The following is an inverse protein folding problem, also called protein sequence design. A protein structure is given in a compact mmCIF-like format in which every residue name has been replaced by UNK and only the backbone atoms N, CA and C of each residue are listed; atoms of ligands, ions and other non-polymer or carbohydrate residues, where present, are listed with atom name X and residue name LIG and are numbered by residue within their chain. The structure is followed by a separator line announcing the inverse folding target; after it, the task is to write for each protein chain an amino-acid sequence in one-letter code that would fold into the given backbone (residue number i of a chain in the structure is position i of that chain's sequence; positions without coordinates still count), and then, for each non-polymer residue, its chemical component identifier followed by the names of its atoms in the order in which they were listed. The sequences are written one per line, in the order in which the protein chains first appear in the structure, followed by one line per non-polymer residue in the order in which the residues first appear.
data_IF_481094086042
#
_entry.id   IF_481094086042
#
_cell.length_a   1.000
_cell.length_b   1.000
_cell.length_c   1.000
_cell.angle_alpha   90.00
_cell.angle_beta   90.00
_cell.angle_gamma   90.00
#
_symmetry.space_group_name_H-M   'P 1'
#
loop_
_entity.id
_entity.type
_entity.pdbx_description
1 polymer ?
#
# COMPACT_ATOMS: atom_id res chain seq x y z
N UNK A 1 -34.11 15.70 27.23
CA UNK A 1 -33.92 16.33 26.34
C UNK A 1 -32.36 15.04 25.83
N UNK A 2 -32.84 14.23 24.98
CA UNK A 2 -31.86 13.30 24.08
C UNK A 2 -31.53 13.28 22.44
N UNK A 3 -30.69 14.19 22.42
CA UNK A 3 -30.20 14.72 20.98
C UNK A 3 -30.10 13.50 20.21
N UNK A 4 -30.92 13.24 19.43
CA UNK A 4 -30.91 12.06 18.02
C UNK A 4 -29.27 12.50 18.02
N UNK A 5 -28.42 11.23 17.23
CA UNK A 5 -27.12 11.58 16.68
C UNK A 5 -27.31 11.26 15.56
N UNK A 6 -27.83 11.93 14.62
CA UNK A 6 -28.36 11.62 13.44
C UNK A 6 -27.06 10.59 12.46
N UNK A 7 -27.22 9.50 12.22
CA UNK A 7 -26.55 8.71 11.37
C UNK A 7 -26.27 9.50 9.94
N UNK A 8 -24.97 9.63 9.53
CA UNK A 8 -24.99 10.13 8.30
C UNK A 8 -24.87 9.06 7.20
N UNK A 9 -25.87 8.97 5.97
CA UNK A 9 -26.08 8.05 4.70
C UNK A 9 -24.47 7.76 4.83
N UNK A 10 -24.20 6.83 4.06
CA UNK A 10 -22.90 6.43 3.63
C UNK A 10 -22.55 6.87 2.56
N UNK A 11 -23.39 7.26 1.58
CA UNK A 11 -23.94 8.06 0.24
C UNK A 11 -22.70 9.98 0.25
N UNK A 12 -22.75 10.19 1.44
CA UNK A 12 -22.06 11.45 1.26
C UNK A 12 -20.64 11.40 2.28
N UNK A 13 -20.06 10.54 2.04
CA UNK A 13 -18.62 10.55 3.12
C UNK A 13 -17.83 10.31 1.16
N UNK A 14 -16.23 11.13 1.99
CA UNK A 14 -15.36 10.88 0.52
C UNK A 14 -15.06 9.69 0.46
N UNK A 15 -14.29 9.31 -0.86
CA UNK A 15 -14.17 8.17 -1.44
C UNK A 15 -12.88 7.72 -0.31
N UNK A 16 -11.94 8.54 0.38
CA UNK A 16 -10.74 8.06 0.34
C UNK A 16 -10.39 8.51 2.25
N UNK A 17 -11.29 9.36 2.69
CA UNK A 17 -11.61 8.96 4.41
C UNK A 17 -12.98 9.02 4.94
N UNK A 18 -13.42 9.55 5.86
CA UNK A 18 -14.48 9.26 6.86
C UNK A 18 -15.06 11.04 6.85
N UNK A 19 -14.49 11.55 5.84
CA UNK A 19 -15.09 13.24 6.24
C UNK A 19 -16.01 13.17 5.17
N UNK A 20 -17.21 14.18 5.24
CA UNK A 20 -18.34 14.35 4.65
C UNK A 20 -17.75 15.11 2.89
N UNK A 21 -18.29 14.83 2.28
CA UNK A 21 -17.95 15.09 0.93
C UNK A 21 -18.87 15.92 0.39
N UNK A 22 -18.18 16.99 0.08
CA UNK A 22 -18.68 17.97 -0.51
C UNK A 22 -18.36 18.63 -2.37
N UNK A 23 -17.62 18.16 -2.53
CA UNK A 23 -17.18 17.96 -3.63
C UNK A 23 -17.39 16.62 -4.54
N UNK A 24 -17.46 16.83 -5.78
CA UNK A 24 -17.75 15.56 -6.81
C UNK A 24 -17.17 16.02 -8.18
N UNK A 25 -16.44 14.57 -8.55
CA UNK A 25 -16.04 14.98 -9.64
C UNK A 25 -16.58 14.90 -10.62
N UNK A 26 -16.26 16.56 -11.68
CA UNK A 26 -16.27 17.69 -12.44
C UNK A 26 -17.09 17.03 -13.60
N UNK A 27 -16.10 15.50 -13.94
CA UNK A 27 -16.42 14.49 -15.13
C UNK A 27 -17.51 13.15 -15.10
N UNK A 28 -17.33 12.78 -13.85
CA UNK A 28 -18.50 11.57 -14.21
C UNK A 28 -19.28 12.21 -13.40
N UNK A 29 -19.50 12.69 -12.14
CA UNK A 29 -20.54 13.31 -11.15
C UNK A 29 -20.78 11.94 -10.19
N UNK A 30 -19.86 10.84 -10.67
CA UNK A 30 -20.12 10.01 -9.90
C UNK A 30 -19.03 9.24 -8.10
N UNK A 31 -18.54 9.94 -7.87
CA UNK A 31 -17.65 9.54 -7.00
C UNK A 31 -17.71 11.37 -6.37
N UNK A 32 -17.22 11.48 -4.94
CA UNK A 32 -17.61 12.50 -4.06
C UNK A 32 -15.98 12.53 -3.12
N UNK A 33 -15.77 13.45 -2.78
CA UNK A 33 -14.73 13.81 -1.84
C UNK A 33 -14.99 15.19 -0.90
N UNK A 34 -13.76 15.01 -0.12
CA UNK A 34 -14.36 16.31 1.27
C UNK A 34 -13.16 17.07 0.40
N UNK A 35 -12.26 17.22 -0.53
CA UNK A 35 -11.58 18.18 -0.71
C UNK A 35 -11.00 17.81 -2.16
N UNK A 36 -9.88 18.96 -2.68
CA UNK A 36 -9.21 18.49 -3.43
C UNK A 36 -7.96 18.09 -3.63
N UNK A 37 -7.56 18.07 -2.69
CA UNK A 37 -6.07 16.96 -2.18
C UNK A 37 -6.49 15.35 -2.44
N UNK A 38 -7.68 15.21 -1.65
CA UNK A 38 -8.36 13.81 -1.76
C UNK A 38 -8.74 13.36 -3.20
N UNK A 39 -8.96 14.03 -3.95
CA UNK A 39 -9.75 13.70 -5.51
C UNK A 39 -7.94 13.66 -5.88
N UNK A 40 -7.32 14.38 -6.01
CA UNK A 40 -5.70 14.59 -6.47
C UNK A 40 -5.45 13.15 -6.17
N UNK A 41 -5.60 12.78 -4.97
CA UNK A 41 -4.59 11.24 -4.40
C UNK A 41 -5.48 10.19 -5.16
N UNK A 42 -6.60 10.17 -5.24
CA UNK A 42 -7.44 8.91 -5.95
C UNK A 42 -7.35 8.93 -7.52
N UNK A 43 -7.22 9.98 -8.03
CA UNK A 43 -6.76 10.43 -9.54
C UNK A 43 -6.23 9.36 -10.19
N UNK A 44 -5.03 8.77 -10.23
CA UNK A 44 -4.59 7.57 -10.32
C UNK A 44 -5.60 6.17 -11.00
N UNK A 45 -6.09 6.28 -9.87
CA UNK A 45 -7.47 4.75 -9.78
C UNK A 45 -8.40 5.73 -10.27
N UNK A 46 -9.02 6.27 -9.69
CA UNK A 46 -10.17 6.96 -10.00
C UNK A 46 -10.68 7.46 -11.80
N UNK A 47 -9.10 7.79 -12.39
CA UNK A 47 -8.87 8.17 -14.01
C UNK A 47 -9.65 6.55 -14.61
N UNK A 48 -9.15 5.31 -14.64
CA UNK A 48 -9.38 4.40 -15.01
C UNK A 48 -10.58 4.02 -15.34
N UNK A 49 -11.44 4.31 -14.03
CA UNK A 49 -13.11 4.03 -14.79
C UNK A 49 -13.68 5.46 -14.97
N UNK A 50 -13.21 6.69 -14.43
CA UNK A 50 -13.87 8.06 -14.10
C UNK A 50 -14.54 8.22 -15.78
N UNK A 51 -13.90 7.72 -17.20
CA UNK A 51 -14.32 8.39 -18.51
C UNK A 51 -15.97 7.06 -18.95
N UNK A 52 -15.48 5.73 -17.77
CA UNK A 52 -16.70 4.96 -18.41
C UNK A 52 -17.96 5.28 -17.98
N UNK A 53 -18.00 6.07 -16.82
CA UNK A 53 -19.19 6.54 -15.91
C UNK A 53 -19.70 7.87 -16.10
N UNK A 54 -18.80 8.35 -16.97
CA UNK A 54 -19.48 10.07 -17.88
C UNK A 54 -20.55 9.23 -18.80
N UNK A 55 -20.14 8.14 -19.80
CA UNK A 55 -20.97 7.48 -20.43
C UNK A 55 -22.60 6.84 -20.32
N UNK A 56 -22.20 6.34 -19.06
CA UNK A 56 -23.07 5.18 -18.32
C UNK A 56 -24.55 5.29 -18.24
N UNK A 57 -24.49 6.90 -18.05
CA UNK A 57 -25.48 7.72 -17.78
C UNK A 57 -26.98 6.62 -18.75
N UNK A 58 -26.94 6.30 -19.33
CA UNK A 58 -27.86 5.57 -20.75
C UNK A 58 -28.26 4.44 -20.39
N UNK A 59 -28.83 3.72 -19.11
CA UNK A 59 -29.57 2.98 -19.23
C UNK A 59 -30.76 2.48 -19.54
N UNK A 60 -30.72 2.15 -20.88
CA UNK A 60 -32.52 2.05 -21.69
C UNK A 60 -33.55 0.62 -20.85
N UNK A 61 -32.51 0.03 -20.01
CA UNK A 61 -33.04 -1.82 -19.75
C UNK A 61 -33.31 -2.15 -18.42
N UNK A 62 -34.46 -2.03 -17.83
CA UNK A 62 -34.67 -2.23 -16.81
C UNK A 62 -33.72 -3.87 -16.15
N UNK A 63 -33.32 -4.23 -17.04
CA UNK A 63 -32.16 -5.72 -16.53
C UNK A 63 -31.04 -5.50 -16.66
N UNK A 64 -30.15 -4.32 -16.65
CA UNK A 64 -28.85 -3.57 -16.89
C UNK A 64 -28.49 -3.64 -15.68
N UNK A 65 -27.38 -4.64 -15.33
CA UNK A 65 -26.76 -4.50 -14.25
C UNK A 65 -25.12 -4.10 -14.87
N UNK A 66 -24.45 -2.95 -13.72
CA UNK A 66 -23.05 -2.64 -14.31
C UNK A 66 -22.45 -3.70 -12.74
N UNK A 67 -21.52 -4.43 -14.29
CA UNK A 67 -20.48 -5.10 -13.34
C UNK A 67 -19.32 -4.27 -13.54
N UNK A 68 -17.83 -4.86 -13.02
CA UNK A 68 -16.95 -4.64 -13.33
C UNK A 68 -16.05 -5.51 -13.72
N UNK A 69 -15.29 -5.81 -14.74
CA UNK A 69 -14.36 -6.95 -14.95
C UNK A 69 -12.84 -6.70 -15.37
N UNK A 70 -12.27 -7.73 -14.90
CA UNK A 70 -10.67 -7.21 -14.82
C UNK A 70 -10.54 -8.90 -16.27
N UNK A 71 -10.36 -8.45 -17.33
CA UNK A 71 -9.95 -9.76 -17.97
C UNK A 71 -8.19 -10.38 -17.86
N UNK A 72 -7.83 -11.56 -17.77
CA UNK A 72 -6.59 -11.85 -17.96
C UNK A 72 -5.60 -11.14 -18.87
N UNK A 73 -5.81 -9.94 -19.46
CA UNK A 73 -4.90 -8.92 -20.25
C UNK A 73 -5.86 -7.90 -20.96
N UNK A 74 -4.76 -7.03 -20.78
CA UNK A 74 -5.93 -5.64 -21.34
C UNK A 74 -6.07 -4.76 -19.99
N UNK A 75 -7.28 -3.90 -19.81
CA UNK A 75 -7.55 -3.28 -18.96
C UNK A 75 -9.21 -3.63 -18.19
N UNK A 76 -9.07 -2.94 -16.81
CA UNK A 76 -10.32 -3.29 -16.15
C UNK A 76 -11.69 -2.45 -17.57
N UNK A 77 -12.86 -3.59 -17.66
CA UNK A 77 -13.80 -3.09 -18.30
C UNK A 77 -15.19 -2.87 -17.33
N UNK A 78 -16.16 -1.78 -17.55
CA UNK A 78 -17.34 -1.34 -16.73
C UNK A 78 -18.30 -1.47 -17.48
N UNK A 79 -19.43 -1.64 -17.09
CA UNK A 79 -21.03 -1.96 -17.80
C UNK A 79 -20.87 -3.08 -18.88
N UNK A 80 -20.03 -4.27 -18.05
CA UNK A 80 -20.12 -5.56 -19.00
C UNK A 80 -21.74 -6.46 -18.48
N UNK A 81 -22.70 -5.51 -18.52
CA UNK A 81 -23.88 -6.31 -18.37
C UNK A 81 -24.50 -7.37 -19.34
N UNK A 82 -23.75 -7.38 -19.89
CA UNK A 82 -24.15 -8.45 -21.19
C UNK A 82 -22.16 -8.91 -21.39
N UNK A 83 -21.62 -9.50 -20.24
CA UNK A 83 -20.24 -10.11 -19.96
C UNK A 83 -20.86 -11.53 -21.14
N UNK A 84 -20.49 -11.84 -22.50
CA UNK A 84 -20.57 -12.48 -23.28
C UNK A 84 -20.17 -13.83 -23.19
N UNK A 85 -19.70 -14.14 -22.00
CA UNK A 85 -19.56 -15.03 -20.96
C UNK A 85 -20.64 -16.18 -21.97
N UNK A 86 -19.99 -16.91 -22.91
CA UNK A 86 -20.31 -18.15 -23.45
C UNK A 86 -20.90 -18.86 -22.42
N UNK A 87 -22.24 -18.98 -22.53
CA UNK A 87 -23.48 -19.71 -21.55
C UNK A 87 -22.42 -20.92 -20.92
N UNK A 88 -21.66 -21.93 -21.57
CA UNK A 88 -20.65 -23.04 -21.23
C UNK A 88 -19.84 -22.68 -19.73
N UNK A 89 -19.80 -21.15 -19.88
CA UNK A 89 -18.81 -20.94 -18.78
C UNK A 89 -18.89 -20.79 -17.60
N UNK A 90 -20.54 -19.92 -17.94
CA UNK A 90 -21.25 -19.50 -16.48
C UNK A 90 -21.57 -20.76 -15.42
N UNK A 91 -21.21 -21.85 -15.82
CA UNK A 91 -21.66 -23.15 -15.04
C UNK A 91 -20.22 -23.46 -14.36
N UNK A 92 -18.92 -22.44 -14.43
CA UNK A 92 -17.58 -22.48 -13.70
C UNK A 92 -17.72 -21.28 -12.82
N UNK A 93 -18.07 -19.85 -13.03
CA UNK A 93 -18.28 -18.80 -12.32
C UNK A 93 -18.43 -19.35 -10.92
N UNK A 94 -17.69 -19.03 -9.91
CA UNK A 94 -17.50 -19.09 -8.71
C UNK A 94 -17.12 -17.78 -7.81
N UNK A 95 -18.04 -17.63 -7.12
CA UNK A 95 -17.71 -16.38 -6.77
C UNK A 95 -16.78 -17.10 -5.09
N UNK A 96 -15.81 -15.94 -4.63
CA UNK A 96 -14.57 -16.28 -3.84
C UNK A 96 -14.54 -16.00 -2.57
N UNK A 97 -15.04 -14.53 -2.54
CA UNK A 97 -15.37 -13.58 -2.16
C UNK A 97 -16.54 -12.20 -1.55
N UNK A 98 -16.90 -11.97 -0.46
CA UNK A 98 -18.17 -10.58 -0.57
C UNK A 98 -17.10 -9.52 0.57
N UNK A 99 -17.80 -8.41 -0.26
CA UNK A 99 -16.79 -7.20 0.67
C UNK A 99 -17.97 -6.80 1.27
N UNK A 100 -18.04 -6.49 2.40
CA UNK A 100 -19.13 -5.42 2.88
C UNK A 100 -18.29 -4.39 3.78
N UNK A 101 -17.55 -4.14 3.80
CA UNK A 101 -15.84 -3.85 4.85
C UNK A 101 -15.36 -3.21 4.17
N UNK A 102 -14.82 -2.21 4.59
CA UNK A 102 -13.44 -1.15 4.04
C UNK A 102 -12.38 -1.53 4.95
N UNK A 103 -11.39 -2.35 5.30
CA UNK A 103 -10.61 -2.01 6.42
C UNK A 103 -9.90 -0.78 6.12
N UNK A 104 -9.52 -0.63 5.01
CA UNK A 104 -8.83 0.47 5.12
C UNK A 104 -9.40 2.24 5.35
N UNK A 105 -11.06 2.39 5.00
CA UNK A 105 -11.93 3.35 6.07
C UNK A 105 -12.09 2.58 7.04
N UNK A 106 -11.89 1.78 7.68
CA UNK A 106 -12.64 0.99 8.73
C UNK A 106 -13.98 1.91 8.85
N UNK A 107 -15.23 1.06 7.68
CA UNK A 107 -16.16 1.43 7.50
C UNK A 107 -17.60 0.35 6.58
N UNK A 108 -18.54 0.39 7.32
CA UNK A 108 -19.28 -0.44 6.17
C UNK A 108 -19.18 -0.07 4.74
N UNK A 109 -19.03 -1.09 3.82
CA UNK A 109 -19.37 -0.79 2.07
C UNK A 109 -21.40 -1.22 2.52
N UNK A 110 -21.67 -0.12 2.39
CA UNK A 110 -23.48 0.01 2.11
C UNK A 110 -24.47 -1.13 1.83
N UNK A 111 -23.52 -1.53 0.45
CA UNK A 111 -24.26 -2.82 -0.31
C UNK A 111 -22.66 -3.60 -0.16
N UNK A 112 -23.26 -5.22 -0.24
CA UNK A 112 -22.54 -6.18 -0.47
C UNK A 112 -21.87 -6.00 -1.79
N UNK A 113 -20.76 -5.50 -2.47
CA UNK A 113 -19.74 -6.51 -3.65
C UNK A 113 -19.28 -7.57 -3.67
N UNK A 114 -19.62 -8.27 -4.32
CA UNK A 114 -19.07 -9.64 -4.67
C UNK A 114 -17.81 -9.87 -5.67
N UNK A 115 -16.88 -10.64 -5.70
CA UNK A 115 -15.65 -11.12 -6.49
C UNK A 115 -15.98 -12.69 -6.57
N UNK A 116 -15.78 -12.52 -8.19
CA UNK A 116 -15.62 -14.12 -8.78
C UNK A 116 -14.91 -14.02 -9.95
N UNK A 117 -14.70 -15.44 -9.75
CA UNK A 117 -13.55 -16.00 -11.11
C UNK A 117 -14.26 -16.85 -11.62
N UNK A 118 -14.03 -17.36 -13.71
CA UNK A 118 -13.94 -18.62 -13.78
C UNK A 118 -12.66 -19.56 -13.81
N UNK A 119 -11.52 -19.28 -12.62
CA UNK A 119 -10.46 -20.06 -12.58
C UNK A 119 -10.47 -20.34 -11.01
N UNK A 120 -10.24 -21.57 -10.74
CA UNK A 120 -10.11 -22.19 -9.29
C UNK A 120 -9.21 -21.56 -8.70
N UNK A 121 -10.51 -21.01 -7.88
CA UNK A 121 -9.24 -19.64 -6.57
C UNK A 121 -8.70 -20.54 -5.56
N UNK A 122 -7.53 -20.28 -5.08
CA UNK A 122 -6.34 -21.02 -4.21
C UNK A 122 -5.82 -22.07 -4.49
N UNK A 123 -4.95 -21.74 -5.73
CA UNK A 123 -3.83 -22.44 -6.44
C UNK A 123 -2.50 -21.27 -6.31
N UNK A 124 -1.54 -21.36 -5.94
CA UNK A 124 -0.41 -20.06 -6.17
C UNK A 124 -0.45 -19.87 -7.71
N UNK A 125 -0.93 -18.65 -7.99
CA UNK A 125 -0.45 -18.23 -9.77
C UNK A 125 0.65 -18.90 -10.29
N UNK A 126 0.40 -19.65 -11.00
CA UNK A 126 1.72 -20.02 -11.93
C UNK A 126 1.72 -18.51 -12.55
N UNK A 127 2.95 -18.28 -13.04
CA UNK A 127 3.10 -17.39 -14.10
C UNK A 127 2.45 -17.13 -15.28
N UNK A 128 1.85 -18.19 -16.03
CA UNK A 128 1.13 -18.50 -17.06
C UNK A 128 -0.50 -18.24 -16.68
N UNK A 129 -1.25 -18.24 -15.19
CA UNK A 129 -2.02 -17.59 -14.88
C UNK A 129 -2.78 -16.02 -14.16
N UNK A 130 -1.54 -15.85 -14.21
CA UNK A 130 -1.55 -14.25 -13.74
C UNK A 130 -2.50 -13.10 -14.21
N UNK A 131 -3.74 -12.88 -13.80
CA UNK A 131 -4.21 -11.22 -14.29
C UNK A 131 -3.54 -10.32 -14.45
N UNK A 132 -3.03 -10.16 -15.65
CA UNK A 132 -2.48 -8.62 -15.90
C UNK A 132 -3.58 -7.40 -15.88
N UNK A 133 -4.17 -7.70 -15.86
CA UNK A 133 -5.02 -6.64 -16.06
C UNK A 133 -5.19 -5.93 -14.68
N UNK A 134 -5.19 -6.23 -13.74
CA UNK A 134 -4.73 -5.58 -12.22
C UNK A 134 -3.55 -4.54 -12.18
N UNK A 135 -2.68 -4.97 -13.34
CA UNK A 135 -1.76 -4.20 -13.56
C UNK A 135 -1.64 -2.67 -13.69
N UNK A 136 -2.83 -2.14 -13.93
CA UNK A 136 -3.79 -1.23 -14.77
C UNK A 136 -4.10 -0.28 -12.98
N UNK A 137 -4.55 -1.02 -12.18
CA UNK A 137 -4.54 -0.46 -10.46
C UNK A 137 -3.67 -0.59 -9.86
N UNK A 138 -2.70 -1.66 -10.05
CA UNK A 138 -1.37 -1.95 -9.24
C UNK A 138 -0.50 -2.90 -9.71
N UNK A 139 0.90 -2.58 -10.53
CA UNK A 139 1.52 -3.63 -10.88
C UNK A 139 1.75 -5.06 -10.01
N UNK A 140 1.98 -5.10 -8.65
CA UNK A 140 2.20 -6.04 -7.98
C UNK A 140 0.80 -7.11 -7.51
N UNK A 141 -0.57 -6.53 -7.98
CA UNK A 141 -1.60 -7.40 -8.23
C UNK A 141 -2.12 -8.34 -9.68
N UNK A 142 -1.04 -8.83 -10.39
CA UNK A 142 -1.01 -9.79 -11.20
C UNK A 142 -0.57 -11.32 -10.73
N UNK A 143 0.36 -11.04 -9.57
CA UNK A 143 0.88 -12.27 -9.01
C UNK A 143 -0.28 -12.67 -8.10
N UNK A 144 -1.14 -12.23 -7.24
CA UNK A 144 -2.07 -13.20 -6.83
C UNK A 144 -3.10 -13.66 -7.37
N UNK A 145 -3.81 -12.73 -8.52
CA UNK A 145 -5.54 -13.01 -8.54
C UNK A 145 -5.01 -13.23 -9.75
N UNK A 146 -5.67 -15.14 -10.10
CA UNK A 146 -5.66 -15.73 -11.09
C UNK A 146 -6.27 -15.62 -12.14
N UNK A 147 -6.37 -15.53 -13.37
CA UNK A 147 -7.34 -15.36 -14.33
C UNK A 147 -8.66 -14.49 -14.42
N UNK A 148 -9.89 -14.44 -15.33
CA UNK A 148 -10.54 -13.08 -15.30
C UNK A 148 -11.37 -13.16 -13.96
N UNK A 149 -10.96 -11.90 -14.22
CA UNK A 149 -12.31 -11.30 -12.57
C UNK A 149 -13.34 -10.77 -12.65
N UNK A 150 -14.92 -10.85 -12.31
CA UNK A 150 -15.81 -9.97 -11.91
C UNK A 150 -16.48 -9.81 -10.94
N UNK A 151 -16.24 -8.34 -10.84
CA UNK A 151 -17.15 -7.89 -9.41
C UNK A 151 -18.47 -7.48 -9.96
N UNK A 152 -19.53 -7.75 -9.38
CA UNK A 152 -20.88 -7.33 -8.99
C UNK A 152 -21.25 -7.15 -7.78
N UNK A 153 -22.71 -6.69 -7.91
CA UNK A 153 -23.89 -6.55 -6.25
C UNK A 153 -25.14 -6.99 -6.98
N UNK A 154 -25.83 -8.41 -6.02
CA UNK A 154 -27.05 -8.62 -6.30
C UNK A 154 -28.35 -7.17 -6.19
N UNK A 155 -29.10 -6.47 -7.45
CA UNK A 155 -30.07 -5.74 -7.43
C UNK A 155 -29.56 -4.61 -7.70
N UNK A 156 -28.30 -4.31 -7.95
CA UNK A 156 -27.93 -3.07 -8.12
C UNK A 156 -26.64 -2.49 -9.02
N UNK A 157 -26.24 -1.31 -9.23
CA UNK A 157 -25.18 -0.78 -10.48
C UNK A 157 -24.53 -0.79 -9.72
N UNK A 158 -22.80 -1.12 -9.68
CA UNK A 158 -21.38 -0.54 -9.13
C UNK A 158 -21.21 0.45 -9.98
N UNK A 159 -21.05 1.37 -8.68
CA UNK A 159 -20.69 2.71 -8.96
C UNK A 159 -18.94 3.05 -9.05
N UNK A 160 -18.23 4.44 -8.92
CA UNK A 160 -17.14 4.27 -8.78
C UNK A 160 -16.11 4.56 -7.56
N UNK A 161 -17.70 4.36 -6.53
CA UNK A 161 -17.05 3.99 -4.79
C UNK A 161 -16.97 3.01 -4.46
N UNK A 162 -17.41 1.94 -5.30
CA UNK A 162 -17.47 0.47 -5.46
C UNK A 162 -16.37 0.26 -5.90
N UNK A 163 -15.38 0.60 -6.95
CA UNK A 163 -14.26 0.34 -7.70
C UNK A 163 -13.25 1.04 -7.11
N UNK A 164 -13.35 2.29 -6.13
CA UNK A 164 -12.14 2.28 -5.04
C UNK A 164 -12.24 1.27 -4.16
N UNK A 165 -13.50 0.39 -3.41
CA UNK A 165 -13.77 0.17 -2.50
C UNK A 165 -13.27 -1.52 -3.15
N UNK A 166 -13.47 -1.93 -4.04
CA UNK A 166 -12.61 -3.51 -4.64
C UNK A 166 -11.26 -2.99 -4.67
N UNK A 167 -10.59 -1.71 -5.52
CA UNK A 167 -9.15 -1.33 -5.45
C UNK A 167 -9.10 -1.71 -4.06
N UNK A 168 -9.12 -1.11 -2.60
CA UNK A 168 -8.86 -1.78 -1.75
C UNK A 168 -8.68 -2.53 -1.32
N UNK A 169 -10.00 -3.11 -1.17
CA UNK A 169 -9.37 -4.70 -0.47
C UNK A 169 -8.89 -5.61 -1.08
N UNK A 170 -8.94 -5.15 -2.78
CA UNK A 170 -7.62 -6.54 -3.12
C UNK A 170 -6.13 -6.49 -2.82
N UNK A 171 -5.91 -4.91 -2.77
CA UNK A 171 -4.83 -4.52 -2.15
C UNK A 171 -4.77 -4.98 -0.41
N UNK A 172 -5.43 -5.26 0.06
CA UNK A 172 -5.85 -5.14 1.57
C UNK A 172 -5.62 -7.02 2.18
N UNK A 173 -6.35 -7.68 0.73
CA UNK A 173 -6.11 -8.82 0.82
C UNK A 173 -4.50 -9.26 0.39
N UNK A 174 -4.07 -8.83 -0.80
CA UNK A 174 -2.25 -9.03 -0.77
C UNK A 174 -1.33 -8.53 0.42
N UNK A 175 -2.10 -7.58 1.30
CA UNK A 175 -1.50 -6.82 2.31
C UNK A 175 -1.17 -8.18 3.09
N UNK A 176 -2.21 -9.02 3.51
CA UNK A 176 -2.71 -9.91 4.62
C UNK A 176 -2.02 -11.01 4.20
N UNK A 177 -1.42 -11.58 2.60
CA UNK A 177 -0.71 -12.47 2.18
C UNK A 177 0.24 -12.03 2.22
N UNK A 178 0.75 -11.26 2.52
CA UNK A 178 2.41 -10.93 2.70
C UNK A 178 2.83 -10.46 4.24
N UNK A 179 1.97 -10.06 4.78
CA UNK A 179 2.57 -9.84 6.26
C UNK A 179 1.61 -10.24 7.57
N UNK A 180 0.56 -10.68 7.34
CA UNK A 180 -0.27 -10.67 8.44
C UNK A 180 -0.52 -12.77 8.60
N UNK A 181 -0.14 -13.19 6.85
CA UNK A 181 -0.42 -14.65 6.69
C UNK A 181 0.85 -15.76 6.77
N UNK A 182 0.58 -16.40 6.74
CA UNK A 182 1.74 -17.78 7.39
C UNK A 182 3.15 -17.53 6.40
N UNK A 183 4.08 -16.62 7.08
CA UNK A 183 5.26 -16.32 6.56
C UNK A 183 6.49 -17.87 6.49
N UNK A 184 6.10 -18.73 6.52
CA UNK A 184 6.54 -19.66 6.22
C UNK A 184 6.60 -20.37 4.71
N UNK A 185 5.73 -19.73 4.23
CA UNK A 185 5.63 -20.15 2.76
C UNK A 185 6.12 -19.50 2.16
N UNK A 186 6.72 -18.03 2.01
CA UNK A 186 7.04 -17.21 1.88
C UNK A 186 8.80 -17.35 2.12
N UNK A 187 9.29 -17.85 2.56
CA UNK A 187 10.54 -18.21 3.30
C UNK A 187 11.34 -19.95 3.19
N UNK A 188 11.09 -20.52 2.37
CA UNK A 188 12.11 -21.85 2.07
C UNK A 188 13.40 -21.90 1.91
N UNK A 189 13.63 -20.56 1.58
CA UNK A 189 15.09 -20.41 1.78
C UNK A 189 15.28 -19.14 2.74
N UNK A 190 16.53 -19.37 3.39
CA UNK A 190 17.63 -19.07 4.28
C UNK A 190 17.23 -17.48 4.42
N UNK A 191 16.41 -16.68 6.02
CA UNK A 191 16.31 -15.35 5.98
C UNK A 191 17.15 -14.67 6.69
N UNK A 192 17.54 -13.65 6.77
CA UNK A 192 18.10 -12.08 7.56
C UNK A 192 17.49 -12.21 8.54
N UNK A 193 17.85 -11.38 9.93
CA UNK A 193 17.11 -10.51 10.46
C UNK A 193 17.07 -9.27 10.06
N UNK A 194 16.53 -8.58 10.13
CA UNK A 194 16.13 -7.86 9.53
C UNK A 194 15.11 -6.46 10.32
N UNK A 195 14.73 -5.18 9.75
CA UNK A 195 13.97 -4.26 10.39
C UNK A 195 13.13 -4.11 9.30
N UNK A 196 12.00 -3.82 9.25
CA UNK A 196 10.78 -3.11 8.45
C UNK A 196 10.86 -1.33 9.04
N UNK A 197 10.93 -0.74 7.88
CA UNK A 197 10.72 0.70 8.66
C UNK A 197 9.22 0.96 8.05
N UNK A 198 8.58 1.39 8.68
CA UNK A 198 7.01 1.26 8.08
C UNK A 198 6.51 2.43 7.87
N UNK A 199 5.97 2.62 6.77
CA UNK A 199 5.56 3.93 5.89
C UNK A 199 4.11 4.42 6.46
N UNK A 200 3.83 5.73 6.02
CA UNK A 200 2.84 5.98 6.93
C UNK A 200 1.47 5.29 6.55
N UNK A 201 1.10 4.82 5.42
CA UNK A 201 -0.41 4.41 5.36
C UNK A 201 -0.14 2.53 6.42
N UNK A 202 1.34 2.02 6.35
CA UNK A 202 0.87 0.87 7.45
C UNK A 202 0.71 1.12 8.62
N UNK A 203 1.69 2.49 9.24
CA UNK A 203 1.27 2.97 10.46
C UNK A 203 -0.15 3.21 11.03
N UNK A 204 -0.93 3.76 9.93
CA UNK A 204 -2.15 4.53 10.30
C UNK A 204 -3.12 3.65 9.33
N UNK A 205 -2.79 2.84 8.68
CA UNK A 205 -4.63 1.85 8.04
C UNK A 205 -4.30 0.39 8.65
N UNK A 206 -2.58 -0.27 8.77
CA UNK A 206 -2.72 -1.39 9.62
C UNK A 206 -1.98 -1.23 10.97
N UNK A 207 -1.91 -0.25 11.56
CA UNK A 207 -1.47 -0.02 13.19
C UNK A 207 0.16 -0.57 13.34
N UNK A 208 0.87 -0.87 12.01
CA UNK A 208 2.24 -1.15 11.97
C UNK A 208 2.95 -0.12 13.11
N UNK A 209 3.90 -0.70 13.53
CA UNK A 209 4.85 0.06 14.77
C UNK A 209 5.98 0.96 13.23
N UNK A 210 6.38 1.87 14.02
CA UNK A 210 7.98 2.23 13.13
C UNK A 210 8.81 1.52 12.97
N UNK A 211 9.20 0.65 13.74
CA UNK A 211 10.14 -0.53 13.52
C UNK A 211 9.21 -1.73 13.86
N UNK A 212 9.76 -2.42 12.89
CA UNK A 212 9.15 -4.12 13.03
C UNK A 212 10.64 -4.96 12.75
N UNK A 213 10.55 -6.16 14.09
CA UNK A 213 11.29 -7.16 12.86
C UNK A 213 10.39 -7.87 12.10
N UNK A 214 11.37 -8.10 10.71
CA UNK A 214 10.47 -8.88 10.01
C UNK A 214 12.15 -9.82 8.94
N UNK A 215 11.65 -10.86 8.54
CA UNK A 215 12.48 -11.16 7.95
C UNK A 215 12.53 -11.12 6.71
N UNK A 216 14.03 -10.99 6.12
CA UNK A 216 14.13 -11.32 4.50
C UNK A 216 14.73 -12.32 4.13
N UNK A 217 14.77 -12.76 2.77
CA UNK A 217 15.30 -13.97 2.17
C UNK A 217 17.00 -13.24 1.64
N UNK A 218 17.78 -14.04 2.43
CA UNK A 218 19.24 -13.55 2.23
C UNK A 218 19.47 -13.26 0.06
N UNK A 219 18.52 -13.54 -0.31
CA UNK A 219 18.65 -13.84 -1.79
C UNK A 219 18.23 -12.06 -2.23
N UNK A 220 17.34 -11.48 -1.17
CA UNK A 220 17.21 -10.20 -1.56
C UNK A 220 18.21 -9.23 -1.85
N UNK A 221 19.20 -9.13 -1.25
CA UNK A 221 20.49 -8.42 -0.76
C UNK A 221 21.08 -8.42 -2.10
N UNK A 222 21.06 -7.61 -3.04
CA UNK A 222 21.99 -7.48 -4.11
C UNK A 222 22.99 -6.95 -3.37
N UNK A 223 24.60 -7.53 -4.06
CA UNK A 223 25.86 -6.35 -3.70
C UNK A 223 25.79 -5.77 -3.83
N UNK A 224 26.20 -4.44 -2.60
CA UNK A 224 26.15 -3.30 -2.24
C UNK A 224 27.30 -2.52 -3.07
N UNK A 225 27.97 -1.46 -3.78
CA UNK A 225 29.60 -1.20 -4.03
C UNK A 225 29.46 0.34 -3.21
N UNK A 226 29.96 0.17 -1.90
CA UNK A 226 30.96 1.66 -0.93
C UNK A 226 29.57 2.27 0.00
N UNK A 227 29.50 2.14 1.07
CA UNK A 227 28.57 2.70 2.01
C UNK A 227 28.28 1.58 3.25
N UNK A 228 27.63 2.23 4.33
CA UNK A 228 27.44 1.45 5.65
C UNK A 228 26.68 0.24 5.03
N UNK A 229 27.28 -0.85 5.73
CA UNK A 229 26.59 -2.40 5.60
C UNK A 229 25.15 -2.47 5.41
N UNK A 230 24.40 -1.69 5.11
CA UNK A 230 22.83 -1.84 5.23
C UNK A 230 22.32 -1.66 3.75
N UNK A 231 21.72 -2.94 3.70
CA UNK A 231 21.08 -2.83 2.63
C UNK A 231 19.36 -2.87 2.67
N UNK A 232 18.99 -2.04 2.06
CA UNK A 232 17.25 -2.08 1.76
C UNK A 232 17.01 -2.51 0.92
N UNK A 233 15.90 -3.67 1.14
CA UNK A 233 14.66 -4.09 0.10
C UNK A 233 13.46 -3.16 0.22
N UNK A 234 12.69 -3.12 -0.57
CA UNK A 234 11.25 -2.88 -0.89
C UNK A 234 10.69 -4.10 0.01
N UNK A 235 10.11 -3.82 1.06
CA UNK A 235 9.06 -4.52 1.70
C UNK A 235 8.26 -5.06 0.75
N UNK A 236 7.19 -6.36 0.71
CA UNK A 236 6.78 -6.71 0.39
C UNK A 236 5.87 -5.42 0.26
N UNK A 237 4.77 -5.52 -0.51
CA UNK A 237 3.63 -4.42 -0.87
C UNK A 237 2.79 -3.85 0.72
N UNK A 238 3.34 -2.65 1.13
CA UNK A 238 3.24 -1.70 2.32
C UNK A 238 1.98 -1.36 1.52
N UNK A 239 0.34 -1.48 2.58
CA UNK A 239 -0.71 -0.44 1.56
C UNK A 239 -0.24 1.15 1.38
N UNK A 240 0.46 1.89 2.01
CA UNK A 240 0.00 3.02 1.38
C UNK A 240 0.79 3.67 0.29
N UNK A 241 0.27 4.86 -0.31
CA UNK A 241 0.60 5.83 -1.56
C UNK A 241 0.19 5.78 -2.86
N UNK A 242 -0.51 4.86 -3.03
CA UNK A 242 -1.39 4.83 -4.38
C UNK A 242 -2.91 5.20 -4.10
N UNK A 243 -2.67 6.15 -4.03
CA UNK A 243 -3.47 7.06 -4.06
C UNK A 243 -4.95 7.22 -2.55
N UNK A 244 -4.23 7.60 -1.73
CA UNK A 244 -4.69 7.99 0.06
C UNK A 244 -3.80 9.00 0.55
N UNK A 245 -4.02 10.01 0.42
CA UNK A 245 -3.30 11.19 0.96
C UNK A 245 -4.24 10.90 2.58
N UNK A 246 -3.35 10.52 3.74
CA UNK A 246 -3.31 10.53 4.80
C UNK A 246 -3.03 12.62 5.08
N UNK A 247 -4.01 13.23 5.50
CA UNK A 247 -4.60 14.05 6.35
C UNK A 247 -3.54 14.56 7.45
N UNK A 248 -2.24 14.14 7.22
CA UNK A 248 -1.10 14.58 7.81
C UNK A 248 -0.88 15.87 7.27
N UNK A 249 -0.86 17.09 8.23
CA UNK A 249 -0.70 18.46 7.73
C UNK A 249 0.38 18.37 6.91
N UNK A 250 0.31 19.18 5.52
CA UNK A 250 1.11 19.44 4.64
C UNK A 250 2.64 18.85 4.32
N UNK A 251 2.51 17.62 4.76
CA UNK A 251 4.00 16.85 4.56
C UNK A 251 3.40 15.85 3.48
N UNK A 252 3.76 15.81 2.30
CA UNK A 252 3.68 14.76 1.60
C UNK A 252 4.95 13.43 1.26
N UNK A 253 5.92 13.07 2.39
CA UNK A 253 7.10 12.72 2.77
C UNK A 253 6.69 11.12 3.41
N UNK A 254 7.29 10.18 3.03
CA UNK A 254 7.53 9.10 4.05
C UNK A 254 7.77 9.73 5.80
N UNK A 255 7.85 8.96 6.73
CA UNK A 255 7.95 9.34 8.09
C UNK A 255 9.33 10.39 7.63
N UNK A 256 9.24 11.45 8.57
CA UNK A 256 10.37 12.17 8.06
C UNK A 256 11.60 11.51 8.53
N UNK A 257 11.96 10.61 9.43
CA UNK A 257 13.11 9.65 9.65
C UNK A 257 13.58 8.59 8.33
N UNK A 258 12.67 8.34 7.41
CA UNK A 258 13.19 7.71 6.35
C UNK A 258 14.17 8.21 5.63
N UNK A 259 13.15 9.55 5.04
CA UNK A 259 14.30 10.79 4.37
C UNK A 259 15.67 11.43 4.59
N UNK A 260 15.85 10.89 5.55
CA UNK A 260 17.68 11.04 6.09
C UNK A 260 17.95 9.57 5.45
N UNK A 261 17.75 8.64 5.87
CA UNK A 261 18.36 7.35 5.79
C UNK A 261 18.38 6.45 4.15
N UNK A 262 17.38 6.94 3.37
CA UNK A 262 17.27 6.29 2.01
C UNK A 262 18.09 6.83 1.55
N UNK A 263 18.70 8.03 1.41
CA UNK A 263 19.74 8.04 0.47
C UNK A 263 20.99 7.37 0.62
N UNK A 264 21.23 6.92 1.88
CA UNK A 264 22.64 5.97 2.43
C UNK A 264 22.20 4.88 2.10
N UNK A 265 21.00 4.08 1.60
CA UNK A 265 20.83 3.00 1.64
C UNK A 265 21.04 2.64 -0.19
N UNK A 266 21.42 0.87 -0.08
CA UNK A 266 21.90 0.84 -1.47
C UNK A 266 20.83 -0.25 -1.67
N UNK A 267 20.23 -0.40 -2.99
CA UNK A 267 20.27 0.51 -4.04
C UNK A 267 20.03 1.58 -3.54
N UNK A 268 20.22 3.01 -4.15
CA UNK A 268 19.85 3.99 -4.12
C UNK A 268 17.91 4.19 -4.27
N UNK A 269 17.16 4.25 -2.96
CA UNK A 269 15.61 3.95 -3.62
C UNK A 269 15.12 5.05 -3.85
N UNK A 270 14.30 5.21 -4.38
CA UNK A 270 13.39 6.26 -4.49
C UNK A 270 12.31 6.58 -3.50
N UNK A 271 11.92 7.08 -2.71
CA UNK A 271 11.29 7.92 -1.78
C UNK A 271 9.30 7.57 -1.93
N UNK A 272 9.57 8.83 -3.48
CA UNK A 272 8.12 8.49 -3.62
C UNK A 272 7.33 7.67 -4.25
N UNK A 273 8.22 6.39 -4.73
CA UNK A 273 7.67 5.21 -5.23
C UNK A 273 7.57 4.07 -4.28
N UNK A 274 8.16 3.69 -3.29
CA UNK A 274 8.14 2.86 -2.17
C UNK A 274 7.52 2.97 -0.53
N UNK A 275 6.72 2.23 -0.23
CA UNK A 275 6.08 2.07 0.86
C UNK A 275 7.27 1.81 2.05
N UNK A 276 6.74 0.77 2.81
CA UNK A 276 7.50 0.13 3.68
C UNK A 276 8.57 -0.67 3.26
N UNK A 277 9.53 -0.34 3.76
CA UNK A 277 11.36 -0.54 3.30
C UNK A 277 11.97 -1.75 4.62
N UNK A 278 12.19 -2.78 4.27
CA UNK A 278 13.53 -3.71 5.09
C UNK A 278 14.65 -3.15 4.79
N UNK A 279 15.23 -3.18 5.59
CA UNK A 279 16.70 -3.06 6.75
C UNK A 279 17.56 -4.26 6.63
N UNK A 280 18.05 -4.54 6.25
CA UNK A 280 19.17 -5.79 6.50
C UNK A 280 20.65 -5.05 7.13
N UNK A 281 21.60 -5.84 7.79
CA UNK A 281 23.17 -5.72 7.50
C UNK A 281 23.34 -6.84 6.75
N UNK A 282 23.87 -6.26 5.14
CA UNK A 282 25.43 -6.80 4.31
C UNK A 282 25.64 -8.07 4.98
N UNK A 283 26.31 -8.24 5.96
CA UNK A 283 26.91 -8.96 6.78
C UNK A 283 26.26 -10.29 7.26
N UNK A 284 24.96 -9.96 7.54
CA UNK A 284 24.01 -10.78 8.20
C UNK A 284 23.79 -11.23 9.35
N UNK A 285 24.95 -10.06 10.23
CA UNK A 285 24.73 -9.58 11.60
C UNK A 285 23.04 -8.92 12.04
N UNK A 286 22.48 -9.32 13.07
CA UNK A 286 21.37 -8.67 14.05
C UNK A 286 21.60 -7.01 13.76
N UNK A 287 20.61 -6.57 13.65
CA UNK A 287 20.18 -5.22 13.84
C UNK A 287 18.48 -5.11 14.38
N UNK A 288 18.93 -4.35 15.30
CA UNK A 288 17.50 -3.91 16.12
C UNK A 288 17.17 -2.39 15.64
N UNK A 289 15.35 -2.14 16.07
CA UNK A 289 14.97 -1.22 15.04
C UNK A 289 15.76 0.22 15.75
N UNK A 290 16.33 0.37 17.72
CA UNK A 290 16.74 0.94 17.97
C UNK A 290 17.81 2.16 17.24
N UNK A 291 18.92 1.00 16.37
CA UNK A 291 19.51 1.28 15.54
C UNK A 291 19.78 2.26 14.44
N UNK A 292 18.42 1.61 13.75
CA UNK A 292 17.47 2.63 12.61
C UNK A 292 17.25 3.74 13.46
N UNK A 293 16.35 4.17 14.20
CA UNK A 293 15.73 5.44 14.84
C UNK A 293 17.00 6.38 14.99
N UNK A 294 18.26 5.48 16.14
CA UNK A 294 19.62 6.69 16.01
C UNK A 294 20.28 6.90 14.71
N UNK A 295 20.14 6.34 13.76
CA UNK A 295 20.78 6.54 12.63
C UNK A 295 19.94 7.90 11.80
N UNK A 296 18.73 7.82 11.84
CA UNK A 296 17.64 8.59 11.55
C UNK A 296 17.77 9.90 12.55
N UNK A 297 17.81 10.09 13.71
CA UNK A 297 18.00 11.05 14.26
C UNK A 297 19.71 11.64 14.40
N UNK A 298 20.65 10.40 14.35
CA UNK A 298 22.08 11.28 13.79
C UNK A 298 22.17 12.09 12.69
N UNK A 299 21.50 11.51 11.43
CA UNK A 299 21.41 12.11 9.99
C UNK A 299 21.12 13.22 10.43
N UNK A 300 19.43 13.38 10.82
CA UNK A 300 19.20 15.04 11.08
C UNK A 300 20.33 16.05 11.65
N UNK A 301 20.43 15.22 12.74
CA UNK A 301 21.28 16.08 13.82
C UNK A 301 22.73 16.62 13.10
N UNK A 302 22.98 16.15 11.83
CA UNK A 302 23.69 16.52 10.60
C UNK A 302 23.53 17.75 10.25
N UNK A 303 22.48 17.66 9.16
CA UNK A 303 22.18 17.84 8.00
C UNK A 303 20.75 18.67 8.41
N UNK A 304 20.90 19.76 9.61
CA UNK A 304 19.55 20.95 10.01
C UNK A 304 19.59 21.32 9.21
N UNK A 305 18.12 21.72 9.07
CA UNK A 305 17.69 23.10 7.74
C UNK A 305 17.61 22.72 6.14
N UNK A 306 18.32 21.33 5.96
CA UNK A 306 18.34 20.75 4.74
C UNK A 306 16.92 20.14 4.42
N UNK A 307 16.40 20.81 3.44
CA UNK A 307 14.84 19.57 3.39
C UNK A 307 14.91 18.78 1.35
N UNK A 308 16.66 19.12 1.01
CA UNK A 308 16.53 18.77 -0.15
C UNK A 308 17.51 17.22 -0.44
N UNK A 309 16.83 16.39 -0.79
CA UNK A 309 17.56 15.01 -0.55
C UNK A 309 18.68 14.91 -1.09
N UNK A 310 19.15 15.46 -1.89
CA UNK A 310 20.53 15.16 -2.74
C UNK A 310 21.31 16.01 -1.91
N UNK A 311 21.50 17.27 -0.90
CA UNK A 311 22.10 17.90 -0.55
C UNK A 311 22.43 17.36 0.89
N UNK A 312 21.29 16.56 1.15
CA UNK A 312 21.23 15.83 2.78
C UNK A 312 22.08 14.53 2.54
N UNK A 313 22.28 13.95 1.60
CA UNK A 313 23.27 12.73 0.85
C UNK A 313 24.34 12.80 0.48
N UNK A 314 24.60 14.29 -0.01
CA UNK A 314 26.00 14.71 0.48
C UNK A 314 26.66 15.19 1.30
N UNK A 315 25.80 15.81 2.58
CA UNK A 315 26.03 16.25 3.49
C UNK A 315 26.49 15.33 5.29
N UNK A 316 25.60 14.20 4.65
CA UNK A 316 25.56 13.04 5.49
C UNK A 316 27.08 12.32 5.09
N UNK A 317 27.60 11.93 3.74
CA UNK A 317 28.43 11.03 3.52
C UNK A 317 29.96 12.13 3.10
N UNK A 318 29.53 13.71 4.14
CA UNK A 318 30.88 14.12 3.94
C UNK A 318 30.68 14.14 5.71
N UNK A 319 29.83 14.43 6.26
CA UNK A 319 29.93 14.51 8.23
C UNK A 319 30.09 13.07 9.34
N UNK A 320 29.09 11.90 8.50
CA UNK A 320 28.96 10.61 9.10
C UNK A 320 30.49 10.06 9.09
N UNK A 321 30.94 9.95 10.19
CA UNK A 321 31.77 8.99 10.62
C UNK A 321 31.59 8.22 11.49
N UNK A 322 32.33 6.68 11.75
CA UNK A 322 31.94 5.95 12.42
C UNK A 322 31.82 6.34 13.82
N UNK A 323 33.03 6.82 14.20
CA UNK A 323 33.47 7.44 15.68
C UNK A 323 32.17 8.77 16.18
N UNK A 324 31.64 9.30 15.38
CA UNK A 324 30.33 10.00 15.24
C UNK A 324 29.43 9.70 15.91
N UNK A 325 28.92 8.91 15.02
CA UNK A 325 27.70 8.04 15.46
C UNK A 325 28.17 7.37 16.72
N UNK A 326 29.16 6.75 16.78
CA UNK A 326 29.67 5.81 18.73
C UNK A 326 29.38 7.00 19.06
N UNK A 327 29.79 8.39 18.95
CA UNK A 327 30.04 9.74 20.28
C UNK A 327 28.25 9.05 20.37
N UNK A 328 27.53 9.80 19.28
CA UNK A 328 26.17 10.34 19.37
C UNK A 328 25.05 8.86 20.16
N UNK A 329 25.51 7.49 19.54
CA UNK A 329 24.52 6.72 20.31
C UNK A 329 24.80 6.37 21.76
N UNK A 330 26.06 6.65 22.20
CA UNK A 330 26.40 6.47 23.59
C UNK A 330 25.31 7.86 24.36
N UNK A 331 25.56 9.09 23.58
CA UNK A 331 24.51 10.29 24.28
C UNK A 331 23.16 9.51 24.46
N UNK A 332 22.46 9.14 23.14
CA UNK A 332 21.37 8.52 23.28
C UNK A 332 21.17 7.51 24.30
N UNK A 333 22.00 6.63 24.41
CA UNK A 333 21.82 5.66 25.54
C UNK A 333 21.50 6.06 27.19
N UNK A 334 22.63 7.24 27.01
CA UNK A 334 22.35 8.01 28.75
C UNK A 334 20.72 8.82 28.76
N UNK A 335 20.45 9.53 27.52
CA UNK A 335 19.27 10.38 27.65
C UNK A 335 17.40 9.18 26.96
N UNK A 336 17.97 8.18 26.59
CA UNK A 336 16.79 7.82 26.06
C UNK A 336 16.49 6.34 25.62
N UNK A 337 16.43 5.67 26.98
CA UNK A 337 15.00 4.51 27.71
C UNK A 337 15.84 3.07 26.33
N UNK A 338 17.11 3.00 25.94
CA UNK A 338 17.09 1.83 25.04
C UNK A 338 18.00 0.90 26.26
N UNK A 339 17.07 -0.06 27.30
CA UNK A 339 18.68 -0.76 28.13
C UNK A 339 18.36 -2.00 27.42
N UNK A 340 19.82 -2.45 27.90
CA UNK A 340 20.56 -3.71 27.10
C UNK A 340 20.44 -3.98 25.94
N UNK A 341 20.44 -3.01 24.42
CA UNK A 341 20.29 -3.39 23.31
C UNK A 341 21.85 -2.71 23.13
N UNK A 342 22.90 -3.63 22.39
CA UNK A 342 24.55 -3.62 22.03
C UNK A 342 24.59 -2.78 20.73
N UNK A 343 25.61 -1.52 20.61
CA UNK A 343 25.92 -0.75 19.44
C UNK A 343 25.95 -1.77 18.52
N UNK A 344 25.02 -1.29 17.20
CA UNK A 344 25.16 -1.79 16.43
C UNK A 344 26.39 -2.38 15.42
N UNK A 345 27.60 -1.67 15.94
CA UNK A 345 28.89 -2.47 16.12
C UNK A 345 29.72 -3.30 16.56
N UNK A 346 28.93 -3.67 17.69
CA UNK A 346 29.07 -4.88 18.85
C UNK A 346 28.23 -6.11 18.90
N UNK A 347 27.59 -5.95 17.39
CA UNK A 347 26.68 -7.40 17.23
C UNK A 347 27.20 -7.84 16.12
#
# INVERSE_FOLDING_TARGET
MSSSVATKSAAQLCALCNDAALKQCNSCHNIRYCSTECQKADWSVHKIVCKSFRKSIEAADPNHIRAIYFPEKGGPKIDVSTLDIAEKRKSDFREWQTFDHSHILNRTIPSHTWAASFAPHGQVALLDCQNHSFAAVDHELPCLISGPVVFHAPGRNLDTIDFRNIVDTVRWLHYCDTHIGDTTKQYSLPTLPSVMVSCLGDKHFCRQPNFAEYPVSAFALMPSVNGLPLVAVKAPPSLPFRGRTVRVAHDRSLPAELAFILPLLQPLIDPSRMGSVTIARKERNYIHGAHIDALCKYSDSITMGTTQPFMMAAMIKAKATEQRFKAFWNMLKVEGNFPGINPPYDV
#
